data_IF_460955258973
#
_entry.id   IF_460955258973
#
_cell.length_a   1.000
_cell.length_b   1.000
_cell.length_c   1.000
_cell.angle_alpha   90.00
_cell.angle_beta   90.00
_cell.angle_gamma   90.00
#
_symmetry.space_group_name_H-M   'P 1'
#
loop_
_entity.id
_entity.type
_entity.pdbx_description
1 polymer ?
#
# COMPACT_ATOMS: atom_id res chain seq x y z
N UNK A 1 11.82 -5.51 -1.66
CA UNK A 1 10.37 -4.65 -1.91
C UNK A 1 10.58 -3.17 -2.45
N UNK A 2 9.92 -2.77 -3.48
CA UNK A 2 10.50 -1.15 -4.13
C UNK A 2 9.70 -0.22 -2.78
N UNK A 3 10.80 0.64 -2.54
CA UNK A 3 10.74 1.99 -1.07
C UNK A 3 9.47 3.03 -1.32
N UNK A 4 8.73 3.01 -2.26
CA UNK A 4 7.05 3.80 -2.33
C UNK A 4 6.17 2.84 -2.24
N UNK A 5 6.35 0.96 -2.06
CA UNK A 5 5.60 0.46 -2.05
C UNK A 5 6.09 0.33 -0.35
N UNK A 6 7.05 0.23 0.09
CA UNK A 6 7.10 0.09 1.45
C UNK A 6 6.66 1.10 2.22
N UNK A 7 6.54 2.77 1.73
CA UNK A 7 6.11 3.51 2.38
C UNK A 7 4.60 3.95 2.75
N UNK A 8 4.11 3.07 1.44
CA UNK A 8 2.03 3.18 1.13
C UNK A 8 1.98 2.35 2.41
N UNK A 9 2.65 1.06 2.45
CA UNK A 9 2.22 0.10 2.99
C UNK A 9 2.19 0.66 5.02
N UNK A 10 3.72 1.17 5.31
CA UNK A 10 4.19 2.06 6.69
C UNK A 10 2.47 2.98 6.85
N UNK A 11 2.33 3.85 6.08
CA UNK A 11 1.08 5.00 6.13
C UNK A 11 -0.02 4.35 6.31
N UNK A 12 -0.32 3.10 5.54
CA UNK A 12 -1.76 2.22 5.44
C UNK A 12 -1.82 1.43 6.81
N UNK A 13 -0.79 1.34 7.73
CA UNK A 13 -0.62 0.65 8.85
C UNK A 13 -1.04 1.54 10.11
N UNK A 14 -0.58 2.97 9.48
CA UNK A 14 -0.90 3.78 10.57
C UNK A 14 -2.32 4.36 10.52
N UNK A 15 -3.29 4.68 9.55
CA UNK A 15 -4.22 4.31 9.40
C UNK A 15 -5.42 3.54 10.04
N UNK A 16 -4.56 2.00 10.33
CA UNK A 16 -5.45 0.85 10.98
C UNK A 16 -5.09 1.15 12.10
N UNK A 17 -4.22 1.68 13.06
CA UNK A 17 -3.76 2.07 14.39
C UNK A 17 -4.24 2.71 14.98
N UNK A 18 -4.75 4.09 13.74
CA UNK A 18 -5.80 5.08 14.53
C UNK A 18 -7.12 5.24 14.98
N UNK A 19 -7.51 3.36 13.77
CA UNK A 19 -8.80 3.47 14.25
C UNK A 19 -9.48 2.98 15.22
N UNK A 20 -8.46 2.26 16.07
CA UNK A 20 -8.26 1.62 17.57
C UNK A 20 -8.56 2.87 18.34
N UNK A 21 -8.15 4.46 18.24
CA UNK A 21 -8.79 5.60 19.02
C UNK A 21 -9.86 6.19 18.54
N UNK A 22 -11.04 5.59 17.64
CA UNK A 22 -11.83 6.14 16.82
C UNK A 22 -12.91 5.28 17.14
N UNK A 23 -13.70 6.04 17.44
CA UNK A 23 -15.87 5.75 18.11
C UNK A 23 -16.47 6.25 17.06
N UNK A 24 -16.13 7.05 16.10
CA UNK A 24 -16.78 7.86 14.57
C UNK A 24 -16.91 6.90 13.79
N UNK A 25 -18.04 6.19 13.52
CA UNK A 25 -18.40 5.22 12.62
C UNK A 25 -18.12 5.59 11.16
N UNK A 26 -18.22 6.97 10.38
CA UNK A 26 -17.96 7.61 9.55
C UNK A 26 -16.58 7.93 9.47
N UNK A 27 -15.78 8.48 10.53
CA UNK A 27 -14.44 8.66 10.83
C UNK A 27 -13.57 7.10 10.12
N UNK A 28 -13.87 5.82 11.08
CA UNK A 28 -13.85 4.90 11.07
C UNK A 28 -13.84 4.08 8.86
N UNK A 29 -14.50 4.36 8.46
CA UNK A 29 -14.44 4.37 7.17
C UNK A 29 -14.26 4.84 6.30
N UNK A 30 -13.71 6.28 6.70
CA UNK A 30 -12.68 7.03 5.85
C UNK A 30 -11.48 6.28 5.95
N UNK A 31 -10.94 6.15 7.40
CA UNK A 31 -9.77 5.48 7.57
C UNK A 31 -9.24 4.18 6.59
N UNK A 32 -10.46 3.29 6.79
CA UNK A 32 -9.96 2.31 6.36
C UNK A 32 -10.13 1.97 4.30
N UNK A 33 -10.97 3.09 4.16
CA UNK A 33 -10.94 3.22 2.57
C UNK A 33 -9.36 3.97 2.04
N UNK A 34 -8.75 5.37 3.19
CA UNK A 34 -7.38 5.59 2.85
C UNK A 34 -6.09 4.75 2.70
N UNK A 35 -6.77 3.31 3.88
CA UNK A 35 -5.70 1.85 4.22
C UNK A 35 -5.81 1.38 3.07
N UNK A 36 -6.77 0.85 2.63
CA UNK A 36 -7.21 0.25 1.40
C UNK A 36 -6.63 0.59 0.09
N UNK A 37 -6.80 2.11 -0.20
CA UNK A 37 -6.36 2.64 -1.60
C UNK A 37 -4.96 2.87 -1.38
N UNK A 38 -4.05 2.71 -0.36
CA UNK A 38 -2.51 2.54 -0.12
C UNK A 38 -1.60 1.38 -0.30
N UNK A 39 -2.79 -0.03 0.21
CA UNK A 39 -2.34 -1.15 -0.14
C UNK A 39 -2.88 -1.45 -1.49
N UNK A 40 -3.67 -0.63 -2.44
CA UNK A 40 -3.57 -1.30 -3.73
C UNK A 40 -2.60 -0.66 -4.63
N UNK A 41 -2.14 0.78 -4.47
CA UNK A 41 -0.90 0.79 -4.89
C UNK A 41 0.19 0.64 -4.31
N UNK A 42 0.88 0.53 -3.41
CA UNK A 42 1.30 -0.54 -3.27
C UNK A 42 1.79 -2.26 -3.91
N UNK A 43 0.49 -2.90 -4.08
CA UNK A 43 0.66 -3.62 -5.15
C UNK A 43 0.71 -3.48 -6.05
N UNK A 44 0.19 -3.03 -6.94
CA UNK A 44 0.70 -1.90 -8.40
C UNK A 44 1.93 -1.85 -8.30
N UNK A 45 3.01 -1.03 -7.29
CA UNK A 45 4.28 -0.93 -7.64
C UNK A 45 5.10 -2.20 -7.37
N UNK A 46 4.27 -2.99 -6.42
CA UNK A 46 5.54 -4.50 -6.63
C UNK A 46 5.17 -5.08 -7.47
N UNK A 47 3.87 -5.38 -8.03
CA UNK A 47 3.51 -5.83 -9.92
C UNK A 47 4.52 -5.45 -10.91
N UNK A 48 4.72 -3.96 -11.17
CA UNK A 48 5.71 -3.31 -11.85
C UNK A 48 6.86 -4.01 -11.69
N UNK A 49 7.23 -3.74 -10.81
CA UNK A 49 8.72 -3.97 -9.80
C UNK A 49 9.55 -5.46 -10.30
N UNK A 50 8.04 -6.45 -10.14
CA UNK A 50 8.12 -7.54 -10.26
C UNK A 50 8.77 -7.84 -11.79
N UNK A 51 7.78 -7.30 -12.81
CA UNK A 51 7.53 -7.49 -14.07
C UNK A 51 8.94 -6.94 -14.41
N UNK A 52 9.26 -5.92 -14.29
CA UNK A 52 10.61 -5.10 -14.45
C UNK A 52 11.68 -6.32 -14.77
N UNK A 53 11.82 -6.82 -13.15
CA UNK A 53 13.23 -8.17 -12.85
C UNK A 53 12.90 -9.10 -13.88
N UNK A 54 11.79 -9.34 -14.70
CA UNK A 54 11.41 -10.48 -15.37
C UNK A 54 11.79 -10.04 -16.83
N UNK A 55 11.55 -8.53 -17.50
CA UNK A 55 11.59 -8.50 -18.97
C UNK A 55 13.62 -8.38 -18.90
N UNK A 56 14.09 -7.95 -17.56
CA UNK A 56 15.66 -7.87 -18.10
C UNK A 56 16.52 -8.76 -18.12
N UNK A 57 16.51 -10.19 -18.11
CA UNK A 57 16.67 -11.27 -18.54
C UNK A 57 17.08 -11.67 -19.96
N UNK A 58 16.13 -11.36 -20.94
CA UNK A 58 16.37 -11.06 -22.18
C UNK A 58 17.03 -10.07 -23.06
N UNK A 59 18.18 -10.15 -22.56
CA UNK A 59 19.32 -8.89 -23.76
C UNK A 59 20.44 -9.80 -23.13
N UNK A 60 20.67 -10.99 -23.56
CA UNK A 60 22.47 -11.42 -23.76
C UNK A 60 22.68 -11.20 -25.00
#
# INVERSE_FOLDING_TARGET
MPFAARVLKEEAMKYRRLSRYITDARTLDVLDAMAADLEAKAAVIEGLAAGQVRGGDREG
#
